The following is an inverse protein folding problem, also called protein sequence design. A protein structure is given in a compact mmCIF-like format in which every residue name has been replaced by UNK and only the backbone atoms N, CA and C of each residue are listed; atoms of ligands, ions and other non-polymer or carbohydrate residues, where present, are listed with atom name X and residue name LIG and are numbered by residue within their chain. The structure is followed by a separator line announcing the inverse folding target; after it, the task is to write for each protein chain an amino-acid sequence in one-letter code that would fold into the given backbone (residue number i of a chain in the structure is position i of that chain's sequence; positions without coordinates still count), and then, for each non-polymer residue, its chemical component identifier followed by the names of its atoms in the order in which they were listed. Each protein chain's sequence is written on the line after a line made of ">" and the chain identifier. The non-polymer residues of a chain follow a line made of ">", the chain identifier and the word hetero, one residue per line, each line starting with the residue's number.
data_IF_285190722266
#
_entry.id   IF_285190722266
#
_cell.length_a   1.000
_cell.length_b   1.000
_cell.length_c   1.000
_cell.angle_alpha   90.00
_cell.angle_beta   90.00
_cell.angle_gamma   90.00
#
_symmetry.space_group_name_H-M   'P 1'
#
loop_
_entity.id
_entity.type
_entity.pdbx_description
1 polymer ?
#
# COMPACT_ATOMS: atom_id res chain seq x y z
N UNK A 1 6.82 16.53 51.83
CA UNK A 1 5.55 17.57 51.30
C UNK A 1 6.75 17.98 49.40
N UNK A 2 5.70 16.88 48.80
CA UNK A 2 6.36 17.58 47.16
C UNK A 2 5.52 18.20 46.82
N UNK A 3 5.92 19.48 46.59
CA UNK A 3 4.94 20.83 45.91
C UNK A 3 5.59 20.51 44.06
N UNK A 4 4.85 19.99 43.52
CA UNK A 4 4.98 20.12 41.94
C UNK A 4 5.14 21.92 41.73
N UNK A 5 6.43 22.30 40.46
CA UNK A 5 6.23 23.72 40.17
C UNK A 5 4.72 24.02 39.80
N UNK A 6 4.36 24.92 40.15
CA UNK A 6 3.05 25.43 39.22
C UNK A 6 3.93 26.58 38.47
N UNK A 7 2.69 26.19 36.87
CA UNK A 7 3.39 27.01 35.85
C UNK A 7 3.08 28.40 36.58
N UNK A 8 4.42 29.52 36.33
CA UNK A 8 4.04 30.68 36.89
C UNK A 8 3.01 31.40 35.89
N UNK A 9 1.86 32.13 36.99
CA UNK A 9 0.60 33.19 36.37
C UNK A 9 1.04 34.20 35.01
N UNK A 10 2.13 33.76 34.58
CA UNK A 10 2.74 34.78 33.45
C UNK A 10 1.57 34.22 31.84
N UNK A 11 0.96 35.03 31.82
CA UNK A 11 0.31 35.43 30.54
C UNK A 11 0.33 34.01 29.64
N UNK A 12 -0.21 32.92 29.34
CA UNK A 12 -0.20 31.83 28.64
C UNK A 12 -0.22 33.02 26.78
N UNK A 13 0.90 32.71 27.01
CA UNK A 13 1.01 33.25 25.57
C UNK A 13 0.67 31.55 25.05
N UNK A 14 -0.39 32.21 23.38
CA UNK A 14 -1.23 31.34 22.93
C UNK A 14 -0.01 31.10 22.04
N UNK A 15 0.75 29.94 22.06
CA UNK A 15 1.70 29.82 21.33
C UNK A 15 1.44 28.10 21.03
N UNK A 16 0.26 28.59 20.29
CA UNK A 16 -0.28 27.13 19.88
C UNK A 16 0.63 26.11 19.11
N UNK A 17 0.97 25.19 19.74
CA UNK A 17 1.74 24.61 18.68
C UNK A 17 1.21 23.83 17.85
N UNK A 18 1.52 24.45 16.37
CA UNK A 18 0.96 23.78 15.09
C UNK A 18 1.75 22.74 14.74
N UNK A 19 0.92 21.37 14.47
CA UNK A 19 1.30 20.35 14.00
C UNK A 19 0.86 20.24 13.07
N UNK A 20 1.82 19.39 11.52
CA UNK A 20 1.50 19.06 10.54
C UNK A 20 1.37 17.68 10.16
N UNK A 21 0.70 16.64 11.33
CA UNK A 21 1.01 15.31 11.12
C UNK A 21 -0.82 15.10 10.36
N UNK A 22 -0.42 13.63 10.32
CA UNK A 22 -2.16 13.45 10.06
C UNK A 22 -3.10 13.05 11.30
N UNK A 23 -4.18 13.84 11.46
CA UNK A 23 -4.78 13.83 12.63
C UNK A 23 -4.69 12.00 13.27
N UNK A 24 -5.43 11.33 12.52
CA UNK A 24 -5.58 9.99 12.71
C UNK A 24 -3.80 8.87 13.21
N UNK A 25 -3.25 9.16 12.89
CA UNK A 25 -1.89 8.51 13.29
C UNK A 25 -0.99 9.70 13.82
N UNK A 26 -1.77 10.88 14.80
CA UNK A 26 -1.11 11.65 16.05
C UNK A 26 -1.99 10.29 16.98
N UNK A 27 -3.43 10.80 16.72
CA UNK A 27 -4.42 10.03 18.08
C UNK A 27 -4.06 8.77 18.14
N UNK A 28 -3.45 8.03 17.33
CA UNK A 28 -2.67 6.86 17.22
C UNK A 28 -1.19 6.80 18.23
N UNK A 29 -0.34 7.34 18.35
CA UNK A 29 0.40 8.03 18.95
C UNK A 29 0.05 8.24 20.51
N UNK A 30 -0.69 9.67 20.82
CA UNK A 30 -1.18 10.05 21.76
C UNK A 30 -1.53 8.82 22.72
N UNK A 31 -2.52 7.60 21.82
CA UNK A 31 -2.92 6.69 22.72
C UNK A 31 -1.96 5.97 23.41
N UNK A 32 -0.72 5.79 22.18
CA UNK A 32 0.39 5.00 23.15
C UNK A 32 0.98 5.71 23.99
N UNK A 33 0.98 6.75 24.05
CA UNK A 33 1.38 7.67 25.41
C UNK A 33 0.92 7.47 26.46
N UNK A 34 -0.48 7.51 26.46
CA UNK A 34 -1.40 7.20 27.18
C UNK A 34 -1.67 5.46 27.86
N UNK A 35 -1.76 4.75 26.88
CA UNK A 35 -2.23 3.22 26.86
C UNK A 35 -1.74 2.50 28.03
N UNK A 36 -2.64 2.01 28.62
CA UNK A 36 -2.38 0.42 29.96
C UNK A 36 -1.56 -0.43 29.20
N UNK A 37 -2.05 -1.42 30.34
CA UNK A 37 -1.45 -2.94 29.92
C UNK A 37 -3.38 -3.31 29.81
N UNK A 38 -4.16 -2.70 30.15
CA UNK A 38 -5.42 -3.38 29.60
C UNK A 38 -5.89 -2.53 28.29
N UNK A 39 -5.59 -1.61 27.88
CA UNK A 39 -5.97 -1.00 26.44
C UNK A 39 -4.94 -1.95 24.91
N UNK A 40 -4.04 -2.38 25.72
CA UNK A 40 -3.18 -2.94 25.11
C UNK A 40 -3.70 -4.57 24.57
N UNK A 41 -4.39 -4.92 25.60
CA UNK A 41 -4.82 -6.58 25.59
C UNK A 41 -6.31 -5.74 24.48
N UNK A 42 -6.84 -4.58 24.85
CA UNK A 42 -8.00 -4.49 24.19
C UNK A 42 -7.69 -4.78 22.43
N UNK A 43 -6.70 -3.75 22.03
CA UNK A 43 -6.07 -3.42 21.05
C UNK A 43 -5.98 -4.83 20.27
N UNK A 44 -5.31 -5.66 21.09
CA UNK A 44 -4.62 -7.11 20.70
C UNK A 44 -6.20 -8.54 20.19
N UNK A 45 -6.99 -7.63 20.95
CA UNK A 45 -8.27 -8.18 20.60
C UNK A 45 -9.35 -7.95 19.28
N UNK A 46 -8.93 -6.30 19.02
CA UNK A 46 -9.92 -5.54 18.18
C UNK A 46 -8.73 -6.48 16.52
N UNK A 47 -9.51 -6.24 15.60
CA UNK A 47 -9.74 -6.74 13.80
C UNK A 47 -8.34 -6.29 13.90
N UNK A 48 -7.53 -7.34 12.84
CA UNK A 48 -6.11 -7.16 12.45
C UNK A 48 -5.78 -5.76 11.52
N UNK A 49 -7.14 -5.10 10.97
CA UNK A 49 -6.66 -3.85 10.21
C UNK A 49 -6.89 -2.96 11.30
N UNK A 50 -7.70 -2.50 12.31
CA UNK A 50 -7.47 -1.44 13.31
C UNK A 50 -5.67 -1.49 13.93
N UNK A 51 -5.62 -2.95 14.42
CA UNK A 51 -3.91 -2.94 14.92
C UNK A 51 -3.24 -2.93 13.97
N UNK A 52 -3.39 -3.21 12.63
CA UNK A 52 -2.30 -2.08 11.94
C UNK A 52 -1.93 -0.96 11.63
N UNK A 53 -3.42 -0.33 11.78
CA UNK A 53 -3.79 1.17 11.36
C UNK A 53 -2.96 1.71 12.41
N UNK A 54 -3.06 1.50 14.29
CA UNK A 54 -2.73 1.91 15.17
C UNK A 54 -1.32 1.88 15.47
N UNK A 55 -0.59 0.41 15.09
CA UNK A 55 0.68 0.44 15.18
C UNK A 55 1.77 0.80 13.91
N UNK A 56 0.93 1.01 12.63
CA UNK A 56 1.53 2.33 11.72
C UNK A 56 1.57 3.35 11.77
N UNK A 57 0.38 3.88 12.64
CA UNK A 57 0.41 5.25 13.39
C UNK A 57 1.27 6.12 14.22
N UNK A 58 1.42 5.02 14.94
CA UNK A 58 2.45 5.20 15.90
C UNK A 58 3.72 5.26 15.86
N UNK A 59 4.24 3.75 14.85
CA UNK A 59 5.66 3.92 14.08
C UNK A 59 5.77 5.27 13.28
N UNK A 60 4.82 5.60 12.52
CA UNK A 60 4.99 7.03 11.44
C UNK A 60 5.72 8.29 12.55
N UNK A 61 4.42 8.91 13.36
CA UNK A 61 5.05 9.71 14.54
C UNK A 61 6.02 9.13 15.18
N UNK A 62 5.88 8.23 15.81
CA UNK A 62 7.57 8.21 16.37
C UNK A 62 8.88 8.52 15.61
N UNK A 63 8.59 7.90 14.55
CA UNK A 63 9.84 8.22 13.28
C UNK A 63 9.90 9.74 12.81
N UNK A 64 8.61 10.46 12.83
CA UNK A 64 9.30 11.71 12.74
C UNK A 64 9.82 12.43 13.82
N UNK A 65 9.59 12.26 14.90
CA UNK A 65 9.89 12.92 16.54
C UNK A 65 11.35 12.59 16.69
N UNK A 66 11.91 11.63 15.84
CA UNK A 66 12.76 10.89 16.39
C UNK A 66 12.90 10.02 17.66
N UNK A 67 12.09 9.10 17.60
CA UNK A 67 11.85 8.38 19.07
C UNK A 67 12.12 6.85 18.80
N UNK A 68 13.09 6.12 18.47
CA UNK A 68 13.97 4.84 17.68
C UNK A 68 12.76 3.81 18.76
N UNK A 69 13.08 3.88 20.31
CA UNK A 69 12.78 2.62 20.71
C UNK A 69 11.62 2.42 20.76
N UNK A 70 10.42 3.90 20.09
CA UNK A 70 8.90 3.68 20.12
C UNK A 70 8.48 2.98 18.47
N UNK A 71 9.30 3.27 17.73
CA UNK A 71 9.66 3.08 16.56
C UNK A 71 9.48 1.67 16.31
N UNK A 72 10.90 1.06 16.52
CA UNK A 72 11.55 -0.01 16.84
C UNK A 72 10.00 -1.22 17.20
N UNK A 73 10.02 -1.11 18.30
CA UNK A 73 8.44 -1.56 19.28
C UNK A 73 7.57 -1.43 18.26
N UNK A 74 6.58 -0.36 17.81
CA UNK A 74 5.51 -0.37 17.34
C UNK A 74 5.75 -0.88 15.24
N UNK A 75 6.83 -1.17 15.30
CA UNK A 75 7.79 -2.31 14.02
C UNK A 75 7.60 -3.63 14.06
N UNK A 76 7.83 -4.01 15.53
CA UNK A 76 7.80 -5.66 15.61
C UNK A 76 6.19 -5.89 15.73
N UNK A 77 5.62 -4.82 16.60
CA UNK A 77 4.20 -5.27 16.39
C UNK A 77 3.46 -5.59 15.12
N UNK A 78 3.69 -4.22 14.36
CA UNK A 78 3.19 -4.11 13.01
C UNK A 78 3.75 -5.35 12.04
N UNK A 79 5.11 -6.07 11.89
CA UNK A 79 5.20 -7.03 11.73
C UNK A 79 4.81 -8.04 12.38
N UNK A 80 4.38 -8.42 13.12
CA UNK A 80 4.06 -9.76 13.81
C UNK A 80 2.11 -9.20 13.45
N UNK A 81 1.47 -8.59 13.20
CA UNK A 81 0.16 -8.31 12.82
C UNK A 81 0.19 -8.78 11.47
N UNK A 82 1.14 -8.27 10.40
CA UNK A 82 1.06 -8.50 8.83
C UNK A 82 1.08 -9.89 8.94
N UNK A 83 1.73 -10.56 9.76
CA UNK A 83 2.29 -12.31 9.81
C UNK A 83 1.03 -13.21 9.68
N UNK A 84 0.32 -12.46 10.42
CA UNK A 84 -1.43 -13.04 10.43
C UNK A 84 -2.51 -12.27 9.41
N UNK A 85 -2.21 -10.85 8.75
CA UNK A 85 -3.50 -11.12 7.90
C UNK A 85 -3.16 -11.49 6.62
N UNK A 86 -4.48 -11.73 6.50
CA UNK A 86 -5.09 -12.23 5.15
C UNK A 86 -5.08 -11.41 3.94
N UNK A 87 -5.36 -9.88 4.50
CA UNK A 87 -6.05 -8.37 3.30
C UNK A 87 -5.60 -7.73 4.42
N UNK A 88 -5.19 -6.93 3.44
CA UNK A 88 -4.46 -5.30 4.30
C UNK A 88 -5.27 -4.50 2.93
N UNK A 89 -5.94 -3.72 3.60
CA UNK A 89 -7.08 -2.46 3.02
C UNK A 89 -6.08 -1.75 2.36
N UNK A 90 -6.80 -0.93 0.96
CA UNK A 90 -5.73 -0.41 0.11
C UNK A 90 -5.25 1.20 1.19
N UNK A 91 -5.96 2.09 1.78
CA UNK A 91 -5.56 2.70 2.61
C UNK A 91 -4.27 2.72 4.04
N UNK A 92 -4.47 1.51 4.25
CA UNK A 92 -3.04 0.93 5.03
C UNK A 92 -2.29 0.84 3.72
N UNK A 93 -2.34 0.30 2.84
CA UNK A 93 -0.98 -0.15 1.77
C UNK A 93 -0.89 0.72 1.82
N UNK A 94 -1.15 1.92 0.86
CA UNK A 94 -0.56 3.36 0.75
C UNK A 94 -0.11 4.03 1.82
N UNK A 95 -0.64 4.06 2.90
CA UNK A 95 0.22 4.38 4.51
C UNK A 95 1.69 3.20 4.61
N UNK A 96 1.27 2.23 4.45
CA UNK A 96 2.79 1.01 4.56
C UNK A 96 3.63 1.51 3.68
N UNK A 97 3.36 2.06 2.11
CA UNK A 97 4.48 2.51 1.01
C UNK A 97 4.78 3.80 1.28
N UNK A 98 3.93 4.77 1.88
CA UNK A 98 4.90 5.92 2.81
C UNK A 98 5.79 5.82 3.79
N UNK A 99 5.26 5.12 4.47
CA UNK A 99 6.24 4.93 5.91
C UNK A 99 7.58 4.33 5.27
N UNK A 100 7.18 2.87 4.33
CA UNK A 100 8.27 2.27 4.21
C UNK A 100 9.57 3.43 3.22
N UNK A 101 9.02 4.19 2.05
CA UNK A 101 10.14 5.25 1.77
C UNK A 101 10.39 6.66 2.74
N UNK A 102 10.14 6.79 3.68
CA UNK A 102 10.78 7.48 4.56
C UNK A 102 11.66 6.91 5.44
N UNK A 103 11.58 5.08 5.76
CA UNK A 103 12.61 4.70 6.02
C UNK A 103 13.58 3.72 5.56
N UNK A 104 13.70 4.12 3.90
CA UNK A 104 14.54 4.47 3.10
C UNK A 104 15.75 5.16 3.18
N UNK A 105 15.49 6.30 3.57
CA UNK A 105 16.31 7.71 3.95
C UNK A 105 16.83 6.97 5.30
N UNK A 106 16.36 6.25 6.17
CA UNK A 106 16.85 6.07 7.53
C UNK A 106 18.38 5.59 7.15
N UNK A 107 19.54 5.68 8.07
CA UNK A 107 20.30 5.07 8.25
C UNK A 107 20.59 3.15 8.33
N UNK A 108 19.45 2.94 8.88
CA UNK A 108 18.99 1.31 9.23
C UNK A 108 17.93 0.93 8.50
N UNK A 109 17.21 1.57 7.86
CA UNK A 109 15.78 1.62 7.51
C UNK A 109 15.59 1.03 6.62
N UNK A 110 16.57 0.33 5.62
CA UNK A 110 16.61 -0.20 4.45
C UNK A 110 15.66 -1.37 4.79
N UNK A 111 16.34 -2.68 5.51
CA UNK A 111 15.70 -3.77 5.60
C UNK A 111 14.32 -4.09 5.71
N UNK A 112 13.36 -2.95 6.90
CA UNK A 112 12.89 -2.54 7.50
C UNK A 112 11.55 -2.14 6.26
N UNK A 113 11.61 -1.11 5.44
CA UNK A 113 11.30 -0.64 4.00
C UNK A 113 11.11 -2.14 2.76
N UNK A 114 12.47 -2.84 2.92
CA UNK A 114 11.92 -3.79 2.12
C UNK A 114 10.76 -5.14 3.06
N UNK A 115 10.83 -5.39 4.17
CA UNK A 115 9.96 -6.24 4.70
C UNK A 115 8.68 -5.83 4.21
N UNK A 116 8.29 -4.31 4.68
CA UNK A 116 7.14 -3.56 4.23
C UNK A 116 6.55 -3.66 2.98
N UNK A 117 7.66 -3.42 2.14
CA UNK A 117 7.24 -3.60 0.84
C UNK A 117 6.94 -5.40 -0.04
N UNK A 118 7.60 -6.37 0.77
CA UNK A 118 7.21 -7.50 0.34
C UNK A 118 6.07 -7.88 1.31
N UNK A 119 5.42 -7.41 2.16
CA UNK A 119 4.28 -7.42 2.80
C UNK A 119 3.46 -6.83 2.06
N UNK A 120 3.74 -5.50 1.29
CA UNK A 120 2.03 -5.18 0.46
C UNK A 120 2.17 -6.24 -1.06
N UNK A 121 3.34 -7.00 -1.62
CA UNK A 121 3.55 -7.74 -2.67
C UNK A 121 2.48 -9.17 -2.32
N UNK A 122 3.03 -9.31 -1.33
CA UNK A 122 2.18 -10.55 -0.70
C UNK A 122 0.71 -10.09 -0.02
N UNK A 123 0.42 -9.27 -0.12
CA UNK A 123 -0.93 -8.76 0.38
C UNK A 123 -1.97 -8.72 -1.20
N UNK A 124 -1.04 -7.67 -2.10
CA UNK A 124 -1.72 -8.34 -3.69
C UNK A 124 -1.84 -9.41 -4.00
N UNK A 125 -0.60 -9.96 -3.80
CA UNK A 125 -0.59 -11.45 -4.23
C UNK A 125 -1.70 -12.50 -3.54
N UNK A 126 -2.12 -12.24 -2.84
CA UNK A 126 -3.20 -13.22 -2.10
C UNK A 126 -4.49 -12.61 -2.36
N UNK A 127 -4.79 -10.91 -2.64
CA UNK A 127 -5.75 -10.71 -3.25
C UNK A 127 -5.98 -11.07 -4.59
N UNK A 128 -4.91 -11.22 -5.11
CA UNK A 128 -5.19 -11.78 -6.69
C UNK A 128 -5.72 -13.31 -6.47
N UNK A 129 -5.68 -13.87 -6.02
CA UNK A 129 -6.24 -15.23 -5.80
C UNK A 129 -7.42 -15.70 -4.75
N UNK A 130 -7.95 -14.22 -4.01
CA UNK A 130 -9.23 -14.28 -3.19
C UNK A 130 -10.00 -14.35 -4.63
N UNK A 131 -11.19 -15.41 -4.65
CA UNK A 131 -11.88 -14.69 -5.33
C UNK A 131 -13.36 -13.77 -4.72
N UNK A 132 -13.71 -12.43 -5.78
CA UNK A 132 -14.28 -11.27 -5.21
C UNK A 132 -15.82 -11.97 -4.63
N UNK A 133 -16.09 -13.35 -4.71
CA UNK A 133 -17.10 -14.01 -4.23
C UNK A 133 -17.57 -14.34 -2.63
N UNK A 134 -16.39 -14.17 -1.79
CA UNK A 134 -16.48 -14.20 -0.38
C UNK A 134 -16.67 -12.79 -0.13
N UNK A 135 -17.99 -12.34 0.56
CA UNK A 135 -18.59 -11.35 1.19
C UNK A 135 -17.61 -11.06 2.89
N UNK A 136 -16.35 -11.79 2.96
CA UNK A 136 -15.56 -11.42 4.09
C UNK A 136 -14.18 -10.45 3.75
N UNK A 137 -14.34 -9.91 2.05
CA UNK A 137 -13.36 -8.78 1.64
C UNK A 137 -13.92 -8.08 1.45
N UNK A 138 -13.89 -6.50 1.81
CA UNK A 138 -15.07 -5.35 1.43
C UNK A 138 -14.32 -4.89 0.46
N UNK A 139 -12.50 -5.39 0.05
CA UNK A 139 -12.10 -4.68 -1.39
C UNK A 139 -11.40 -5.60 -1.90
N UNK A 140 -11.47 -5.08 -3.15
CA UNK A 140 -10.86 -5.56 -4.58
C UNK A 140 -9.57 -5.23 -5.01
N UNK A 141 -8.67 -6.04 -6.15
CA UNK A 141 -7.71 -5.25 -6.78
C UNK A 141 -7.87 -3.91 -7.23
N UNK A 142 -9.43 -3.80 -7.98
CA UNK A 142 -9.69 -2.44 -8.51
C UNK A 142 -9.48 -1.28 -7.61
N UNK A 143 -9.82 -1.67 -6.55
CA UNK A 143 -9.71 -0.65 -5.08
C UNK A 143 -8.57 -0.31 -5.12
N UNK A 144 -7.43 -0.73 -5.50
CA UNK A 144 -5.77 -0.31 -5.20
C UNK A 144 -5.07 0.17 -6.34
N UNK A 145 -6.01 0.15 -7.59
CA UNK A 145 -5.12 0.97 -8.42
C UNK A 145 -5.34 2.95 -8.47
N UNK A 146 -6.70 3.20 -8.09
CA UNK A 146 -6.07 4.38 -7.52
C UNK A 146 -5.40 5.46 -6.37
N UNK A 147 -5.36 4.08 -5.31
CA UNK A 147 -4.50 4.50 -4.25
C UNK A 147 -2.87 4.39 -4.90
N UNK A 148 -2.64 3.23 -5.89
CA UNK A 148 -1.10 3.36 -6.06
C UNK A 148 -1.13 4.05 -7.17
N UNK A 149 -1.75 4.66 -7.97
CA UNK A 149 -1.54 5.68 -8.87
C UNK A 149 -1.36 7.17 -8.28
N UNK A 150 -2.43 7.55 -7.28
CA UNK A 150 -2.27 8.44 -6.31
C UNK A 150 -0.73 8.77 -5.65
N UNK A 151 -0.23 7.56 -4.62
CA UNK A 151 1.06 7.68 -4.27
C UNK A 151 2.54 7.06 -5.38
N UNK A 152 1.49 7.16 -6.62
CA UNK A 152 3.14 6.93 -7.66
C UNK A 152 3.74 5.81 -7.72
N UNK A 153 3.19 4.89 -7.22
CA UNK A 153 3.98 3.41 -6.94
C UNK A 153 3.42 2.70 -8.11
N UNK A 154 4.19 3.08 -8.63
CA UNK A 154 3.96 2.64 -10.44
C UNK A 154 4.59 0.74 -10.98
N UNK A 155 5.46 0.67 -9.96
CA UNK A 155 5.88 -0.86 -10.41
C UNK A 155 4.53 -2.04 -9.28
N UNK A 156 4.10 -1.50 -8.48
CA UNK A 156 2.98 -2.37 -7.58
C UNK A 156 1.77 -1.80 -8.66
N UNK A 157 1.86 -0.78 -9.24
CA UNK A 157 0.29 -0.69 -10.07
C UNK A 157 0.53 -1.32 -11.19
N UNK A 158 1.41 -1.54 -11.87
CA UNK A 158 1.55 -2.95 -13.31
C UNK A 158 1.56 -3.99 -12.67
N UNK A 159 1.88 -4.64 -11.20
CA UNK A 159 1.59 -5.70 -10.93
C UNK A 159 -0.04 -5.90 -10.79
N UNK A 160 -0.60 -4.54 -9.77
CA UNK A 160 -1.98 -5.18 -9.92
C UNK A 160 -2.90 -4.99 -11.21
N UNK A 161 -2.77 -4.54 -12.06
CA UNK A 161 -2.85 -4.49 -13.99
C UNK A 161 -2.96 -5.79 -14.29
N UNK A 162 -1.36 -6.62 -13.55
CA UNK A 162 -0.96 -8.02 -14.76
C UNK A 162 -2.11 -8.96 -13.88
N UNK A 163 -2.51 -8.57 -12.08
CA UNK A 163 -3.19 -9.62 -11.35
C UNK A 163 -4.66 -9.79 -12.09
N UNK A 164 -5.02 -8.11 -12.36
CA UNK A 164 -6.44 -8.12 -12.79
C UNK A 164 -6.65 -8.87 -14.20
N UNK A 165 -5.90 -8.76 -15.14
CA UNK A 165 -5.58 -9.53 -16.80
C UNK A 165 -5.87 -10.73 -16.47
N UNK A 166 -5.05 -11.88 -15.45
CA UNK A 166 -4.70 -13.26 -15.05
C UNK A 166 -5.73 -13.42 -14.27
N UNK A 167 -6.26 -13.01 -13.22
CA UNK A 167 -6.83 -13.39 -12.44
C UNK A 167 -8.83 -12.98 -12.27
N UNK A 168 -9.01 -11.44 -12.59
CA UNK A 168 -10.24 -11.49 -12.86
C UNK A 168 -11.08 -11.51 -14.56
N UNK A 169 -9.70 -12.34 -15.35
CA UNK A 169 -10.88 -12.64 -16.51
C UNK A 169 -11.19 -11.61 -17.35
N UNK A 170 -12.54 -11.22 -18.09
CA UNK A 170 -13.03 -10.31 -18.59
C UNK A 170 -13.67 -9.16 -17.75
N UNK A 171 -13.74 -9.66 -16.77
CA UNK A 171 -14.39 -9.24 -15.49
C UNK A 171 -13.99 -7.11 -15.76
N UNK A 172 -12.88 -7.04 -15.29
CA UNK A 172 -12.13 -6.04 -15.52
C UNK A 172 -12.94 -4.77 -16.70
N UNK A 173 -13.21 -5.17 -17.47
CA UNK A 173 -13.99 -4.53 -18.49
C UNK A 173 -14.88 -3.85 -18.14
N UNK A 174 -15.81 -4.21 -17.39
CA UNK A 174 -17.20 -4.00 -16.82
C UNK A 174 -17.15 -3.53 -14.87
N UNK A 175 -16.13 -3.32 -15.03
CA UNK A 175 -15.58 -2.94 -13.25
C UNK A 175 -16.01 -1.36 -13.59
N UNK A 176 -16.42 -1.22 -12.72
CA UNK A 176 -17.10 0.59 -12.65
C UNK A 176 -15.81 1.19 -11.98
N UNK A 177 -15.13 0.30 -11.25
CA UNK A 177 -13.98 1.47 -10.51
C UNK A 177 -12.99 1.61 -11.27
N UNK A 178 -12.97 1.04 -12.31
CA UNK A 178 -11.68 0.95 -13.36
C UNK A 178 -12.22 2.26 -14.09
N UNK A 179 -11.17 3.78 -14.12
CA UNK A 179 -11.64 4.02 -15.23
C UNK A 179 -11.01 4.02 -17.13
N UNK A 180 -11.51 5.00 -17.52
CA UNK A 180 -11.28 4.35 -19.40
C UNK A 180 -9.70 4.29 -19.41
N UNK A 181 -8.74 5.03 -18.58
CA UNK A 181 -7.70 5.05 -18.55
C UNK A 181 -7.06 3.72 -18.48
N UNK A 182 -7.92 3.52 -17.03
CA UNK A 182 -6.71 2.03 -16.74
C UNK A 182 -7.31 1.25 -17.58
N UNK A 183 -8.39 0.70 -18.27
CA UNK A 183 -8.95 -0.31 -19.29
C UNK A 183 -8.37 -0.12 -20.12
N UNK A 184 -7.66 0.94 -21.03
CA UNK A 184 -6.76 1.93 -21.85
C UNK A 184 -5.56 0.97 -21.73
N UNK A 185 -5.01 0.72 -20.63
CA UNK A 185 -3.42 0.32 -19.96
C UNK A 185 -3.56 -0.85 -19.90
N UNK A 186 -5.11 -1.83 -19.35
CA UNK A 186 -4.99 -2.92 -19.75
C UNK A 186 -5.38 -3.71 -20.74
N UNK A 187 -5.63 -2.57 -21.62
CA UNK A 187 -5.51 -3.61 -23.10
C UNK A 187 -4.46 -3.75 -23.57
N UNK A 188 -3.36 -2.53 -23.30
CA UNK A 188 -1.88 -2.20 -23.92
C UNK A 188 -1.10 -3.46 -23.10
N UNK A 189 -1.48 -3.58 -21.99
CA UNK A 189 -0.89 -4.69 -21.30
C UNK A 189 -1.33 -6.25 -21.65
N UNK A 190 -2.64 -6.71 -21.47
CA UNK A 190 -2.12 -7.40 -22.07
C UNK A 190 -2.60 -7.98 -23.48
N UNK A 191 -1.87 -6.68 -24.86
CA UNK A 191 -1.19 -6.82 -25.73
C UNK A 191 0.36 -7.36 -26.15
N UNK A 192 0.66 -6.43 -24.88
CA UNK A 192 2.41 -6.46 -25.06
C UNK A 192 2.43 -8.07 -23.91
N UNK A 193 1.79 -8.35 -22.99
CA UNK A 193 1.94 -9.60 -22.56
C UNK A 193 1.76 -10.77 -23.57
N UNK A 194 1.11 -10.62 -23.56
CA UNK A 194 0.85 -11.84 -25.06
C UNK A 194 1.87 -12.16 -26.35
N UNK A 195 2.63 -10.70 -27.00
CA UNK A 195 3.79 -10.58 -27.41
C UNK A 195 5.12 -11.11 -26.75
N UNK A 196 5.02 -10.99 -26.15
CA UNK A 196 6.62 -11.42 -24.81
C UNK A 196 6.21 -12.77 -24.26
N UNK A 197 5.03 -13.41 -24.70
CA UNK A 197 4.50 -14.86 -24.00
C UNK A 197 4.31 -15.24 -22.57
N UNK A 198 4.25 -13.99 -22.05
CA UNK A 198 4.22 -13.90 -20.64
C UNK A 198 2.53 -14.23 -20.58
N UNK A 199 1.69 -14.02 -21.12
CA UNK A 199 0.20 -14.52 -20.41
C UNK A 199 -0.41 -15.24 -22.54
N UNK A 200 -1.17 -16.35 -22.05
CA UNK A 200 -1.31 -17.11 -23.29
C UNK A 200 -3.22 -16.26 -23.69
N UNK A 201 -3.52 -16.76 -24.55
CA UNK A 201 -4.51 -16.53 -25.27
C UNK A 201 -5.98 -17.11 -24.71
N UNK A 202 -5.59 -18.18 -23.79
CA UNK A 202 -6.74 -19.13 -22.96
C UNK A 202 -6.77 -18.77 -21.43
N UNK A 203 -7.01 -17.88 -20.66
CA UNK A 203 -6.55 -17.03 -19.59
C UNK A 203 -6.72 -18.18 -18.48
N UNK A 204 -7.46 -19.21 -18.54
CA UNK A 204 -7.15 -20.09 -17.36
C UNK A 204 -6.21 -20.75 -17.31
N UNK A 205 -5.06 -21.07 -18.29
CA UNK A 205 -3.59 -21.46 -17.96
C UNK A 205 -2.72 -20.85 -17.43
N UNK A 206 -2.72 -19.30 -17.82
CA UNK A 206 -2.18 -18.66 -17.13
C UNK A 206 -2.03 -17.97 -15.46
N UNK A 207 -3.06 -18.92 -15.17
CA UNK A 207 -3.28 -18.82 -13.75
C UNK A 207 -2.01 -19.70 -12.68
N UNK A 208 -0.83 -19.00 -11.91
CA UNK A 208 -0.87 -19.73 -10.89
C UNK A 208 -1.49 -20.51 -9.76
N UNK A 209 -0.93 -21.55 -9.30
CA UNK A 209 -2.15 -22.04 -8.21
C UNK A 209 -1.34 -21.43 -6.28
N UNK A 210 -2.29 -20.85 -5.88
CA UNK A 210 -1.70 -20.07 -4.48
C UNK A 210 -0.79 -20.56 -3.73
N UNK A 211 0.30 -19.86 -3.27
CA UNK A 211 1.27 -20.66 -2.46
C UNK A 211 1.44 -19.60 -1.43
N UNK A 212 0.98 -19.97 -0.36
CA UNK A 212 1.34 -19.44 0.89
C UNK A 212 2.61 -18.40 1.66
N UNK A 213 3.73 -19.45 0.95
CA UNK A 213 5.06 -18.72 0.84
C UNK A 213 5.18 -17.54 -0.17
N UNK A 214 4.92 -17.73 -1.07
CA UNK A 214 4.75 -16.56 -2.14
C UNK A 214 4.61 -15.05 -1.87
N UNK A 215 4.89 -13.89 -2.43
CA UNK A 215 4.98 -12.79 -2.48
C UNK A 215 4.57 -12.53 -3.78
N UNK A 216 4.93 -13.09 -5.06
CA UNK A 216 4.68 -12.49 -6.22
C UNK A 216 4.12 -14.11 -7.22
N UNK A 217 3.36 -14.00 -8.08
CA UNK A 217 3.13 -15.30 -9.45
C UNK A 217 4.93 -15.35 -10.06
N UNK A 218 4.92 -16.89 -9.75
CA UNK A 218 6.34 -16.83 -10.49
C UNK A 218 6.65 -16.78 -12.47
N UNK A 219 5.53 -16.25 -12.72
CA UNK A 219 5.90 -15.67 -14.04
C UNK A 219 5.82 -14.18 -14.26
N UNK A 220 5.60 -13.54 -13.21
CA UNK A 220 6.36 -11.99 -12.81
C UNK A 220 7.81 -11.61 -12.99
N UNK A 221 8.18 -12.74 -12.25
CA UNK A 221 9.66 -12.72 -11.81
C UNK A 221 10.93 -12.48 -12.53
N UNK A 222 10.79 -12.48 -13.87
CA UNK A 222 11.65 -12.24 -14.89
C UNK A 222 11.21 -10.66 -15.74
N UNK A 223 10.24 -10.44 -15.37
CA UNK A 223 9.74 -8.66 -15.95
C UNK A 223 9.45 -7.69 -14.77
N UNK A 224 9.45 -8.08 -13.65
CA UNK A 224 8.90 -6.94 -12.55
C UNK A 224 9.67 -5.69 -12.59
N UNK A 225 10.89 -5.53 -13.64
CA UNK A 225 11.56 -3.80 -13.69
C UNK A 225 10.63 -3.39 -15.08
N UNK A 226 10.50 -4.07 -15.83
CA UNK A 226 9.62 -3.94 -16.86
C UNK A 226 8.55 -4.17 -17.06
N UNK A 227 7.94 -4.31 -15.97
CA UNK A 227 6.44 -4.68 -15.92
C UNK A 227 5.27 -3.33 -16.25
N UNK A 228 5.94 -1.99 -15.77
CA UNK A 228 5.04 -0.82 -16.31
C UNK A 228 5.12 -0.55 -17.78
N UNK A 229 6.45 -0.72 -18.65
CA UNK A 229 6.26 -0.46 -19.94
C UNK A 229 5.57 -1.07 -20.64
N UNK A 230 4.88 -2.36 -20.07
CA UNK A 230 3.76 -3.38 -20.81
C UNK A 230 2.59 -2.50 -20.89
N UNK A 231 2.08 -1.66 -19.49
CA UNK A 231 0.81 -0.65 -19.47
C UNK A 231 1.14 0.61 -19.80
N UNK A 232 2.00 1.34 -19.65
CA UNK A 232 2.44 2.63 -20.45
C UNK A 232 2.17 3.08 -21.49
N UNK A 233 0.65 4.01 -22.00
CA UNK A 233 0.08 4.28 -23.02
C UNK A 233 0.89 5.50 -24.25
N UNK A 234 2.60 5.84 -23.25
CA UNK A 234 3.05 7.21 -23.98
C UNK A 234 3.57 6.67 -25.27
N UNK A 235 4.59 5.48 -25.54
CA UNK A 235 4.42 4.67 -27.20
C UNK A 235 3.53 4.60 -27.94
N UNK A 236 2.21 4.64 -27.36
CA UNK A 236 0.80 4.82 -28.06
C UNK A 236 0.15 5.86 -28.53
N UNK A 237 0.47 7.47 -28.15
CA UNK A 237 0.48 8.59 -28.48
C UNK A 237 0.77 8.50 -29.87
N UNK A 238 -0.43 9.02 -30.73
CA UNK A 238 -0.40 9.14 -32.71
C UNK A 238 0.80 10.58 -31.65
N UNK A 239 2.00 10.80 -33.20
CA UNK A 239 2.16 12.27 -33.00
C UNK A 239 1.16 13.05 -33.54
N UNK A 240 1.17 14.08 -31.98
CA UNK A 240 0.44 14.86 -31.86
C UNK A 240 0.56 16.06 -33.02
N UNK A 241 -0.48 16.13 -34.16
CA UNK A 241 -0.57 16.85 -35.44
C UNK A 241 -0.02 18.41 -35.04
N UNK A 242 0.95 18.38 -34.89
CA UNK A 242 1.66 19.88 -34.65
C UNK A 242 0.68 20.66 -35.95
N UNK A 243 -0.33 21.71 -35.68
CA UNK A 243 -1.01 22.09 -36.91
C UNK A 243 0.53 23.34 -37.20
N UNK A 244 1.09 23.21 -38.01
CA UNK A 244 1.65 24.14 -38.49
C UNK A 244 0.96 24.96 -38.76
N UNK A 245 0.97 26.49 -37.57
CA UNK A 245 0.30 27.86 -38.49
C UNK A 245 0.71 27.88 -39.83
N UNK A 246 0.21 27.28 -41.34
CA UNK A 246 0.21 28.42 -41.87
C UNK A 246 -0.52 29.52 -41.90
N UNK A 247 0.10 30.59 -41.28
CA UNK A 247 -0.23 31.64 -41.70
C UNK A 247 0.27 32.94 -43.23
#
# INVERSE_FOLDING_TARGET
>A
MFSLPQPDTGAATDDAVVLHNDAEDFEHFLWFIHADAVDLVQLNTQPVHKQLSRYLGVATIAHMYEAPAITLWAQDRLFSALEHVKFVLPQTIAKLLRFARSMESARNGLPVALKLVDAVHGSLYRLAHLHPTRAEYPADLSDMVQVLENDREMDLLAQVYYYLLVYRDDEWMSDARLRPVDRQRLLCGSHMMRRKRIITCDGSNDREEYRKESTFDGQLVGHLFELWSYFDLAPWRLPSTTSTGVC
#
